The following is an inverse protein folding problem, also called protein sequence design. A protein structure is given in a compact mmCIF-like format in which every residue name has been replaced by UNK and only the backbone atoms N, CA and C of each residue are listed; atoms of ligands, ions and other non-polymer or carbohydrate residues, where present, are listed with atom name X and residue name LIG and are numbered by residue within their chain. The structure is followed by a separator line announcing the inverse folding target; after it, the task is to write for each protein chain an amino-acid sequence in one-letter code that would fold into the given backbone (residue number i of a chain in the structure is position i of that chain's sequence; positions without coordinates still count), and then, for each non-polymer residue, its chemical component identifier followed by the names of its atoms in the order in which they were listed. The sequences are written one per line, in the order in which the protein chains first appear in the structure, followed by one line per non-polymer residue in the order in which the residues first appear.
data_IF_504550055522
#
_entry.id   IF_504550055522
#
_cell.length_a   1.000
_cell.length_b   1.000
_cell.length_c   1.000
_cell.angle_alpha   90.00
_cell.angle_beta   90.00
_cell.angle_gamma   90.00
#
_symmetry.space_group_name_H-M   'P 1'
#
loop_
_entity.id
_entity.type
_entity.pdbx_description
1 polymer ?
#
# COMPACT_ATOMS: atom_id res chain seq x y z
N UNK A 1 -21.08 -20.81 -5.27
CA UNK A 1 -20.02 -21.15 -4.84
C UNK A 1 -18.72 -21.33 -5.35
N UNK A 2 -19.17 -20.98 -6.74
CA UNK A 2 -17.88 -21.16 -7.53
C UNK A 2 -16.82 -19.95 -7.68
N UNK A 3 -17.32 -19.37 -7.54
CA UNK A 3 -16.43 -17.75 -7.12
C UNK A 3 -16.15 -17.46 -5.79
N UNK A 4 -16.97 -17.89 -4.90
CA UNK A 4 -16.11 -18.18 -3.36
C UNK A 4 -15.30 -18.69 -2.88
N UNK A 5 -14.92 -19.79 -3.53
CA UNK A 5 -13.85 -21.11 -3.91
C UNK A 5 -12.99 -19.85 -4.26
N UNK A 6 -12.87 -19.87 -5.70
CA UNK A 6 -11.87 -19.27 -6.71
C UNK A 6 -11.24 -17.67 -5.98
N UNK A 7 -12.21 -16.84 -4.86
CA UNK A 7 -11.20 -16.14 -4.39
C UNK A 7 -10.24 -16.63 -3.25
N UNK A 8 -10.94 -17.49 -2.55
CA UNK A 8 -10.09 -18.10 -1.55
C UNK A 8 -8.57 -18.86 -2.22
N UNK A 9 -9.24 -19.77 -2.93
CA UNK A 9 -8.00 -20.55 -3.95
C UNK A 9 -6.62 -19.35 -3.96
N UNK A 10 -6.99 -18.10 -5.21
CA UNK A 10 -5.74 -17.20 -5.91
C UNK A 10 -5.83 -16.65 -4.46
N UNK A 11 -6.28 -16.25 -3.54
CA UNK A 11 -5.84 -15.34 -2.21
C UNK A 11 -4.75 -16.92 -1.68
N UNK A 12 -5.14 -18.05 -1.13
CA UNK A 12 -4.36 -18.97 -0.60
C UNK A 12 -2.78 -19.04 -1.55
N UNK A 13 -3.33 -18.65 -2.92
CA UNK A 13 -1.95 -19.32 -3.91
C UNK A 13 -0.92 -17.79 -3.55
N UNK A 14 -1.39 -16.77 -3.68
CA UNK A 14 -0.24 -15.68 -3.95
C UNK A 14 -0.14 -15.48 -2.45
N UNK A 15 -0.57 -15.92 -1.22
CA UNK A 15 0.05 -16.04 0.11
C UNK A 15 1.20 -17.20 0.52
N UNK A 16 1.07 -18.32 -0.55
CA UNK A 16 1.60 -19.71 0.54
C UNK A 16 2.76 -19.81 -1.13
N UNK A 17 2.23 -19.71 -2.04
CA UNK A 17 3.25 -19.72 -3.29
C UNK A 17 4.26 -18.46 -3.72
N UNK A 18 3.57 -17.62 -3.89
CA UNK A 18 4.30 -15.98 -4.16
C UNK A 18 4.71 -15.35 -2.88
N UNK A 19 4.16 -15.09 -2.16
CA UNK A 19 5.04 -14.44 -1.23
C UNK A 19 5.25 -15.01 -0.13
N UNK A 20 5.43 -16.22 0.65
CA UNK A 20 6.25 -16.39 0.76
C UNK A 20 7.92 -17.65 -0.01
N UNK A 21 7.71 -17.14 -1.04
CA UNK A 21 8.65 -17.26 -1.99
C UNK A 21 9.83 -16.08 -1.78
N UNK A 22 9.41 -15.06 -1.73
CA UNK A 22 9.52 -14.04 -1.90
C UNK A 22 10.17 -13.98 -0.59
N UNK A 23 9.56 -14.26 0.74
CA UNK A 23 9.73 -13.87 2.26
C UNK A 23 11.15 -14.18 2.28
N UNK A 24 11.59 -15.54 2.04
CA UNK A 24 12.98 -16.08 2.27
C UNK A 24 14.03 -15.41 1.93
N UNK A 25 14.18 -14.29 0.68
CA UNK A 25 14.78 -13.26 -0.06
C UNK A 25 14.94 -12.46 0.69
N UNK A 26 14.31 -11.67 0.78
CA UNK A 26 13.62 -10.45 1.86
C UNK A 26 14.30 -10.66 3.42
N UNK A 27 13.63 -11.55 4.05
CA UNK A 27 14.08 -11.94 5.30
C UNK A 27 15.82 -12.66 5.16
N UNK A 28 16.64 -13.06 4.46
CA UNK A 28 17.62 -13.23 4.44
C UNK A 28 18.27 -11.96 4.30
N UNK A 29 18.17 -11.00 2.97
CA UNK A 29 18.37 -9.53 3.12
C UNK A 29 18.79 -9.07 4.15
N UNK A 30 17.66 -8.84 5.29
CA UNK A 30 17.25 -7.83 6.09
C UNK A 30 18.06 -8.53 7.15
N UNK A 31 18.33 -9.66 7.57
CA UNK A 31 19.07 -10.44 8.66
C UNK A 31 20.33 -10.13 8.68
N UNK A 32 21.23 -10.13 7.37
CA UNK A 32 22.34 -9.60 6.84
C UNK A 32 22.69 -8.55 7.57
N UNK A 33 22.05 -7.23 7.10
CA UNK A 33 21.91 -6.34 7.35
C UNK A 33 21.80 -5.99 9.58
N UNK A 34 20.55 -6.64 9.59
CA UNK A 34 20.54 -6.50 11.31
C UNK A 34 21.97 -7.29 12.04
N UNK A 35 22.56 -7.47 11.36
CA UNK A 35 23.83 -8.53 11.68
C UNK A 35 25.14 -7.46 11.86
N UNK A 36 24.90 -6.23 11.02
CA UNK A 36 25.52 -4.81 11.02
C UNK A 36 26.55 -5.38 9.41
N UNK A 37 26.35 -6.23 8.90
CA UNK A 37 26.58 -6.60 7.54
C UNK A 37 26.23 -5.68 6.22
N UNK A 38 26.97 -5.09 5.46
CA UNK A 38 26.54 -4.14 4.00
C UNK A 38 25.98 -5.42 3.56
N UNK A 39 24.99 -5.44 2.33
CA UNK A 39 24.64 -5.72 1.45
C UNK A 39 25.19 -5.32 0.32
N UNK A 40 26.01 -5.65 -1.40
CA UNK A 40 25.99 -5.07 -2.11
C UNK A 40 25.19 -4.29 -2.95
N UNK A 41 25.39 -3.79 -4.16
CA UNK A 41 24.36 -3.41 -5.16
C UNK A 41 23.45 -4.01 -5.35
N UNK A 42 23.80 -5.23 -5.84
CA UNK A 42 22.83 -6.18 -6.46
C UNK A 42 22.11 -6.96 -5.10
N UNK A 43 22.39 -7.57 -4.25
CA UNK A 43 21.76 -7.33 -2.75
C UNK A 43 20.87 -6.96 -2.30
N UNK A 44 21.45 -5.45 -2.16
CA UNK A 44 19.81 -4.47 -1.74
C UNK A 44 18.65 -4.35 -2.58
N UNK A 45 19.08 -4.20 -4.14
CA UNK A 45 18.16 -4.40 -4.95
C UNK A 45 17.11 -5.43 -4.40
N UNK A 46 17.67 -6.54 -4.84
CA UNK A 46 16.88 -7.95 -4.75
C UNK A 46 16.20 -8.42 -3.55
N UNK A 47 16.48 -7.73 -2.20
CA UNK A 47 16.35 -7.64 -0.76
C UNK A 47 14.65 -6.89 -0.61
N UNK A 48 14.80 -5.51 -1.29
CA UNK A 48 14.35 -4.19 -1.64
C UNK A 48 13.11 -4.65 -2.66
N UNK A 49 13.12 -5.40 -3.54
CA UNK A 49 12.24 -6.03 -4.38
C UNK A 49 11.90 -7.03 -4.00
N UNK A 50 12.51 -8.26 -3.79
CA UNK A 50 11.61 -9.31 -2.72
C UNK A 50 10.88 -8.96 -1.85
N UNK A 51 10.96 -8.06 -0.89
CA UNK A 51 10.03 -7.15 0.20
C UNK A 51 8.84 -6.66 -0.52
N UNK A 52 9.10 -6.10 -1.39
CA UNK A 52 8.22 -5.32 -2.51
C UNK A 52 6.90 -6.41 -2.90
N UNK A 53 7.79 -7.37 -3.28
CA UNK A 53 6.73 -8.32 -3.38
C UNK A 53 5.59 -9.33 -2.40
N UNK A 54 6.45 -9.69 -1.36
CA UNK A 54 6.51 -10.10 -0.39
C UNK A 54 5.02 -9.36 0.18
N UNK A 55 5.31 -8.20 0.37
CA UNK A 55 4.57 -7.20 1.21
C UNK A 55 2.96 -7.21 0.61
N UNK A 56 2.97 -7.51 -0.77
CA UNK A 56 1.95 -7.04 -2.01
C UNK A 56 0.92 -8.32 -1.69
N UNK A 57 1.49 -9.57 -2.33
CA UNK A 57 1.48 -10.55 -2.29
C UNK A 57 0.67 -10.99 -0.87
N UNK A 58 1.35 -11.17 -0.17
CA UNK A 58 1.05 -11.42 1.21
C UNK A 58 -0.36 -10.49 1.91
N UNK A 59 -0.40 -9.73 1.72
CA UNK A 59 -1.68 -8.72 1.96
C UNK A 59 -2.42 -8.96 0.97
N UNK A 60 -2.71 -8.64 -0.15
CA UNK A 60 -3.41 -9.41 -1.38
C UNK A 60 -4.12 -10.57 -1.09
N UNK A 61 -3.16 -11.45 -0.85
CA UNK A 61 -3.42 -12.98 -0.64
C UNK A 61 -4.60 -13.13 0.78
N UNK A 62 -4.28 -12.29 1.64
CA UNK A 62 -5.14 -12.08 2.48
C UNK A 62 -6.49 -11.64 2.32
N UNK A 63 -6.56 -10.04 1.87
CA UNK A 63 -7.55 -9.98 1.32
C UNK A 63 -8.63 -10.63 0.67
N UNK A 64 -8.31 -11.58 -0.34
CA UNK A 64 -8.53 -12.23 -1.59
C UNK A 64 -9.37 -13.48 -1.03
N UNK A 65 -8.51 -13.91 0.45
CA UNK A 65 -9.14 -15.27 1.13
C UNK A 65 -10.36 -14.86 1.97
N UNK A 66 -10.23 -13.33 2.99
CA UNK A 66 -11.35 -12.68 3.48
C UNK A 66 -12.80 -12.61 2.34
N UNK A 67 -12.03 -12.47 1.15
CA UNK A 67 -13.55 -11.87 0.33
C UNK A 67 -14.02 -13.00 0.18
N UNK A 68 -13.45 -14.43 -0.39
CA UNK A 68 -13.74 -15.68 -0.42
C UNK A 68 -14.50 -16.52 0.64
N UNK A 69 -14.35 -16.24 1.78
CA UNK A 69 -14.67 -16.67 3.32
C UNK A 69 -15.96 -15.94 3.45
N UNK A 70 -15.63 -14.27 3.22
CA UNK A 70 -17.07 -13.82 3.44
C UNK A 70 -18.67 -13.87 2.56
N UNK A 71 -17.80 -14.66 0.87
CA UNK A 71 -18.76 -14.81 0.63
C UNK A 71 -19.47 -16.16 0.72
N UNK A 72 -18.77 -17.16 1.27
CA UNK A 72 -19.42 -17.82 1.57
C UNK A 72 -20.83 -17.89 2.97
N UNK A 73 -20.37 -16.95 3.59
CA UNK A 73 -21.09 -16.69 4.82
C UNK A 73 -22.09 -15.60 3.96
N UNK A 74 -21.97 -15.39 2.87
CA UNK A 74 -23.49 -14.51 2.05
C UNK A 74 -23.02 -12.84 2.33
N UNK A 75 -21.96 -12.85 3.04
CA UNK A 75 -21.58 -11.53 2.82
C UNK A 75 -20.30 -10.64 1.83
N UNK A 76 -20.91 -9.83 1.40
CA UNK A 76 -20.04 -8.89 0.62
C UNK A 76 -18.76 -8.16 1.32
N UNK A 77 -17.44 -8.44 1.46
CA UNK A 77 -16.08 -7.65 1.37
C UNK A 77 -16.11 -6.75 0.43
N UNK A 78 -15.63 -5.50 0.72
CA UNK A 78 -14.68 -4.72 -0.30
C UNK A 78 -13.58 -5.29 -1.04
N UNK A 79 -13.30 -4.91 -1.97
CA UNK A 79 -12.10 -5.29 -2.53
C UNK A 79 -10.82 -4.14 -1.87
N UNK A 80 -9.82 -4.63 -1.82
CA UNK A 80 -8.79 -3.77 -0.92
C UNK A 80 -7.23 -3.19 -2.35
N UNK A 81 -7.46 -4.54 -3.39
CA UNK A 81 -5.96 -4.23 -3.86
C UNK A 81 -6.59 -4.62 -5.53
N UNK A 82 -6.36 -3.71 -6.51
CA UNK A 82 -6.35 -3.54 -7.80
C UNK A 82 -5.73 -3.38 -8.79
N UNK A 83 -4.16 -4.30 -8.90
CA UNK A 83 -3.60 -4.22 -9.71
C UNK A 83 -2.49 -2.32 -9.26
N UNK A 84 -2.13 -2.52 -8.41
CA UNK A 84 -1.53 -1.18 -7.86
C UNK A 84 -0.25 -1.23 -8.43
N UNK A 85 0.58 -1.77 -8.51
CA UNK A 85 2.08 -1.75 -9.35
C UNK A 85 1.61 -1.34 -10.93
N UNK A 86 0.46 -1.45 -11.51
CA UNK A 86 0.54 -0.82 -13.02
C UNK A 86 -0.42 0.38 -13.08
N UNK A 87 -0.37 1.27 -12.05
CA UNK A 87 -0.46 2.54 -11.49
C UNK A 87 0.50 3.47 -12.76
N UNK A 88 -0.01 4.04 -13.05
CA UNK A 88 1.14 5.90 -13.79
C UNK A 88 1.69 6.59 -13.36
N UNK A 89 0.72 6.70 -11.95
CA UNK A 89 1.17 7.72 -11.05
C UNK A 89 0.80 7.74 -9.79
N UNK A 90 1.39 8.52 -8.81
CA UNK A 90 1.16 7.86 -7.12
C UNK A 90 -0.21 8.25 -6.43
N UNK A 91 -0.90 8.86 -7.09
CA UNK A 91 -2.54 8.99 -7.18
C UNK A 91 -3.19 7.74 -7.43
N UNK A 92 -3.18 7.12 -8.64
CA UNK A 92 -3.74 6.35 -9.17
C UNK A 92 -3.02 5.06 -8.63
N UNK A 93 -2.07 4.85 -8.05
CA UNK A 93 -1.43 3.77 -6.73
C UNK A 93 -1.77 3.71 -5.62
N UNK A 94 -1.79 4.79 -4.92
CA UNK A 94 -3.31 5.03 -3.72
C UNK A 94 -5.01 4.75 -3.63
N UNK A 95 -4.97 4.48 -5.34
CA UNK A 95 -6.66 4.30 -5.35
C UNK A 95 -6.66 2.65 -5.73
N UNK A 96 -5.52 2.08 -5.82
CA UNK A 96 -5.35 0.70 -6.05
C UNK A 96 -4.46 -0.11 -5.18
N UNK A 97 -4.19 0.30 -4.09
CA UNK A 97 -3.73 -0.40 -2.71
C UNK A 97 -4.53 0.25 -1.43
N UNK A 98 -4.61 -0.60 -0.86
CA UNK A 98 -5.21 -0.75 0.53
C UNK A 98 -6.48 0.51 0.53
N UNK A 99 -7.78 0.06 -0.51
CA UNK A 99 -8.53 0.83 -1.14
C UNK A 99 -9.62 1.29 0.69
N UNK A 100 -9.89 -0.27 1.55
CA UNK A 100 -10.79 0.11 2.57
C UNK A 100 -9.89 1.32 3.61
N UNK A 101 -8.40 1.18 4.01
CA UNK A 101 -7.66 1.42 4.94
C UNK A 101 -7.89 3.61 3.82
N UNK A 102 -7.39 3.65 2.58
CA UNK A 102 -7.46 4.85 1.66
C UNK A 102 -9.13 5.25 1.80
N UNK A 103 -10.16 4.80 2.26
CA UNK A 103 -11.33 4.94 2.15
C UNK A 103 -11.69 5.70 3.26
N UNK A 104 -10.93 5.02 4.66
CA UNK A 104 -11.03 5.37 5.96
C UNK A 104 -10.56 6.91 6.07
N UNK A 105 -9.49 6.68 5.70
CA UNK A 105 -8.50 7.81 5.81
C UNK A 105 -9.17 8.98 5.12
N UNK A 106 -9.64 8.68 3.93
CA UNK A 106 -10.11 10.13 3.22
C UNK A 106 -11.44 10.15 3.51
N UNK A 107 -12.46 9.57 4.64
CA UNK A 107 -13.91 9.70 5.08
C UNK A 107 -13.50 10.58 6.47
N UNK A 108 -12.91 9.74 7.49
CA UNK A 108 -12.35 10.75 8.29
C UNK A 108 -11.34 11.06 8.91
N UNK A 109 -10.44 11.79 8.02
CA UNK A 109 -9.17 12.65 8.26
C UNK A 109 -9.42 14.00 7.20
N UNK A 110 -9.47 13.12 5.86
CA UNK A 110 -8.93 14.36 4.37
C UNK A 110 -10.64 15.16 4.79
N UNK A 111 -11.56 14.82 4.37
CA UNK A 111 -12.85 15.56 4.49
C UNK A 111 -12.98 16.31 5.74
N UNK A 112 -12.87 15.81 6.99
CA UNK A 112 -12.61 16.35 8.11
C UNK A 112 -12.28 18.01 8.33
N UNK A 113 -10.99 17.50 7.77
CA UNK A 113 -9.83 18.53 7.50
C UNK A 113 -10.60 19.54 5.88
N UNK A 114 -11.18 19.59 5.31
CA UNK A 114 -11.77 20.23 4.35
C UNK A 114 -11.88 20.21 3.30
N UNK A 115 -10.79 18.49 3.25
CA UNK A 115 -11.11 18.33 1.85
C UNK A 115 -10.13 19.05 1.23
N UNK A 116 -11.08 19.17 -0.47
CA UNK A 116 -10.64 20.20 -1.71
C UNK A 116 -11.42 21.57 -1.74
N UNK A 117 -12.16 21.80 -0.19
CA UNK A 117 -12.82 22.79 -0.40
C UNK A 117 -12.52 24.31 -0.07
N UNK A 118 -11.50 24.47 0.85
CA UNK A 118 -10.66 25.34 1.26
C UNK A 118 -9.19 25.65 0.50
N UNK A 119 -9.34 25.57 -0.78
CA UNK A 119 -8.58 26.15 -2.11
C UNK A 119 -6.85 25.25 -2.16
N UNK A 120 -6.29 25.50 -3.10
CA UNK A 120 -5.44 25.02 -3.35
C UNK A 120 -4.12 24.40 -2.29
N UNK A 121 -3.73 25.54 -1.71
CA UNK A 121 -2.80 25.01 0.04
C UNK A 121 -3.72 24.25 1.02
N UNK A 122 -4.69 24.52 1.44
CA UNK A 122 -5.04 23.59 1.91
C UNK A 122 -5.26 22.26 2.02
N UNK A 123 -5.63 21.87 0.59
CA UNK A 123 -5.76 20.60 -0.28
C UNK A 123 -4.25 19.99 0.10
N UNK A 124 -2.90 20.61 -0.48
CA UNK A 124 -2.09 19.80 -0.19
C UNK A 124 -1.43 19.88 0.84
N UNK A 125 -1.51 20.45 1.88
CA UNK A 125 -1.54 20.50 3.33
C UNK A 125 -2.08 19.08 3.69
N UNK A 126 -3.74 18.94 3.69
CA UNK A 126 -4.36 17.93 3.82
C UNK A 126 -3.94 16.92 3.17
N UNK A 127 -3.20 16.45 1.95
CA UNK A 127 -2.91 15.59 1.77
C UNK A 127 -1.65 14.99 2.11
N UNK A 128 -0.89 15.41 2.42
CA UNK A 128 0.52 15.88 2.66
C UNK A 128 0.47 15.21 4.28
N UNK A 129 -0.97 15.53 5.15
CA UNK A 129 -1.20 15.04 6.76
C UNK A 129 -1.89 13.56 6.47
N UNK A 130 -2.27 13.87 5.71
CA UNK A 130 -3.12 12.28 5.90
C UNK A 130 -2.15 11.18 5.41
N UNK A 131 -1.09 11.31 4.83
CA UNK A 131 -0.26 9.92 4.09
C UNK A 131 0.59 10.23 5.54
N UNK A 132 1.05 11.36 6.11
CA UNK A 132 1.92 11.50 7.03
C UNK A 132 1.89 10.65 8.50
N UNK A 133 0.13 11.06 8.67
CA UNK A 133 -0.74 10.29 9.96
C UNK A 133 -0.73 8.55 8.99
N UNK A 134 -1.28 8.64 8.11
CA UNK A 134 -1.23 6.95 7.84
C UNK A 134 0.48 6.29 8.06
N UNK A 135 1.45 7.09 7.61
CA UNK A 135 2.67 6.46 8.35
C UNK A 135 2.77 6.01 9.45
N UNK A 136 2.25 7.25 10.59
CA UNK A 136 2.33 6.61 12.25
C UNK A 136 1.38 5.54 12.49
N UNK A 137 0.45 5.45 11.78
CA UNK A 137 -0.61 4.76 12.29
C UNK A 137 -0.13 3.03 11.67
N UNK A 138 0.59 3.01 10.58
CA UNK A 138 1.69 1.59 10.53
C UNK A 138 2.38 1.25 11.33
N UNK A 139 3.03 2.53 12.20
CA UNK A 139 3.77 2.25 13.57
C UNK A 139 4.71 3.39 13.93
N UNK A 140 5.28 3.45 15.52
CA UNK A 140 5.94 4.13 15.75
C UNK A 140 7.92 4.18 15.21
N UNK A 141 7.67 3.38 14.42
CA UNK A 141 9.36 3.35 13.57
C UNK A 141 9.64 4.64 12.63
N UNK A 142 10.55 5.52 13.10
CA UNK A 142 11.38 6.09 12.09
C UNK A 142 11.29 5.88 10.64
N UNK A 143 11.09 4.40 10.07
CA UNK A 143 11.10 4.00 8.84
C UNK A 143 9.55 4.62 8.40
N UNK A 144 8.72 4.39 9.08
CA UNK A 144 6.90 4.45 8.65
C UNK A 144 6.74 6.45 8.93
N UNK A 145 7.44 7.30 9.57
CA UNK A 145 7.48 8.48 9.67
C UNK A 145 7.70 8.81 8.27
N UNK A 146 9.43 8.18 8.04
CA UNK A 146 9.80 8.40 6.52
C UNK A 146 9.19 8.27 5.58
N UNK A 147 8.63 7.08 5.39
CA UNK A 147 7.63 6.48 4.53
C UNK A 147 6.71 7.07 4.17
N UNK A 148 5.22 7.39 5.55
CA UNK A 148 4.40 8.19 5.01
C UNK A 148 4.62 10.26 4.96
N UNK A 149 6.20 10.80 5.47
CA UNK A 149 6.48 11.81 4.32
C UNK A 149 6.57 11.79 3.09
N UNK A 150 7.39 10.75 2.45
CA UNK A 150 7.79 10.32 1.14
C UNK A 150 6.67 10.46 0.37
N UNK A 151 5.41 9.86 0.84
CA UNK A 151 4.38 9.68 0.11
C UNK A 151 3.57 11.06 -0.12
N UNK A 152 3.62 11.03 0.74
CA UNK A 152 2.60 12.69 1.44
C UNK A 152 3.14 13.63 0.34
N UNK A 153 4.95 13.73 0.59
CA UNK A 153 5.82 14.80 -1.15
C UNK A 153 5.39 14.08 -2.00
N UNK A 154 5.43 13.05 -2.26
CA UNK A 154 4.87 12.63 -3.54
C UNK A 154 3.43 12.76 -4.25
N UNK A 155 2.58 12.81 -3.18
CA UNK A 155 1.14 12.91 -3.49
C UNK A 155 0.93 14.33 -3.64
N UNK A 156 1.49 15.53 -3.08
CA UNK A 156 2.03 16.94 -3.12
C UNK A 156 2.19 17.21 -4.44
N UNK A 157 3.21 16.92 -5.17
CA UNK A 157 4.22 17.21 -6.24
C UNK A 157 3.83 16.83 -7.13
N UNK A 158 3.36 15.56 -7.28
CA UNK A 158 2.03 14.82 -8.60
C UNK A 158 0.52 15.89 -8.45
N UNK A 159 0.56 16.71 -7.46
CA UNK A 159 -0.87 17.24 -7.57
C UNK A 159 -0.94 18.81 -8.11
N UNK A 160 0.56 19.41 -7.76
CA UNK A 160 0.77 20.48 -8.52
C UNK A 160 1.47 20.28 -9.62
N UNK A 161 1.72 19.29 -9.97
CA UNK A 161 2.19 19.00 -11.59
C UNK A 161 1.30 18.58 -12.59
N UNK A 162 0.08 17.97 -12.18
CA UNK A 162 -0.98 17.95 -12.79
C UNK A 162 -2.04 19.17 -12.81
N UNK A 163 -1.91 19.75 -11.90
CA UNK A 163 -2.19 21.14 -11.76
C UNK A 163 -1.89 22.34 -13.00
N UNK A 164 -0.73 21.86 -13.54
CA UNK A 164 -0.17 22.67 -14.58
C UNK A 164 -0.26 21.71 -15.99
N UNK A 165 -0.07 20.92 -16.00
CA UNK A 165 -0.13 19.83 -17.29
C UNK A 165 -2.00 20.00 -17.43
N UNK A 166 -2.56 20.10 -16.73
CA UNK A 166 -4.37 19.76 -17.26
C UNK A 166 -4.86 21.60 -17.45
N UNK A 167 -4.27 22.38 -17.62
CA UNK A 167 -4.30 23.94 -17.90
C UNK A 167 -4.05 24.03 -19.02
#
# INVERSE_FOLDING_TARGET
MQKECLFFLIGLFKKVYVADSFAKWANNGFSIVESGKILNFFESWATSLSYTFQLYFDFSGYCDMAIGLGLLFGIMLPINFNSPYKALNIADFWRRWHITLGRFLRDYLYIPLGGNRLGKWLTLRNLFVVAFLSGIWHGAGFGFIIWGSLHGAAMVIHRVYSGFVEQ
#
